data_IF_341624908295
#
_entry.id   IF_341624908295
#
_cell.length_a   1.000
_cell.length_b   1.000
_cell.length_c   1.000
_cell.angle_alpha   90.00
_cell.angle_beta   90.00
_cell.angle_gamma   90.00
#
_symmetry.space_group_name_H-M   'P 1'
#
loop_
_entity.id
_entity.type
_entity.pdbx_description
1 polymer ?
#
# COMPACT_ATOMS: atom_id res chain seq x y z
N UNK A 1 -23.73 4.88 13.12
CA UNK A 1 -23.34 5.89 12.06
C UNK A 1 -21.83 4.98 11.98
N UNK A 2 -21.83 4.31 10.71
CA UNK A 2 -20.13 4.08 9.55
C UNK A 2 -19.35 4.94 10.43
N UNK A 3 -18.08 4.92 11.54
CA UNK A 3 -17.19 5.74 12.05
C UNK A 3 -16.40 6.70 10.48
N UNK A 4 -16.68 5.48 9.52
CA UNK A 4 -15.59 6.10 8.53
C UNK A 4 -16.52 6.98 7.24
N UNK A 5 -17.72 7.59 7.17
CA UNK A 5 -18.18 8.37 6.36
C UNK A 5 -18.36 7.92 5.04
N UNK A 6 -18.56 6.81 4.95
CA UNK A 6 -19.12 5.80 3.56
C UNK A 6 -17.60 5.86 2.84
N UNK A 7 -16.57 6.75 3.05
CA UNK A 7 -15.11 7.04 2.32
C UNK A 7 -14.29 6.25 2.48
N UNK A 8 -14.43 5.04 3.69
CA UNK A 8 -14.07 3.46 3.78
C UNK A 8 -15.00 2.09 3.62
N UNK A 9 -14.48 1.56 2.38
CA UNK A 9 -15.03 0.06 2.81
C UNK A 9 -14.13 -1.02 3.26
N UNK A 10 -14.19 -1.31 3.98
CA UNK A 10 -13.17 -2.50 5.05
C UNK A 10 -13.47 -4.00 5.00
N UNK A 11 -13.04 -5.26 4.52
CA UNK A 11 -13.27 -6.35 5.04
C UNK A 11 -11.96 -6.85 4.87
N UNK A 12 -12.46 -7.74 6.41
CA UNK A 12 -11.60 -8.35 7.12
C UNK A 12 -11.04 -10.05 6.71
N UNK A 13 -12.13 -10.37 6.45
CA UNK A 13 -12.21 -11.72 5.70
C UNK A 13 -12.19 -11.65 4.01
N UNK A 14 -11.14 -10.91 3.09
CA UNK A 14 -10.82 -10.48 2.31
C UNK A 14 -10.37 -12.01 1.01
N UNK A 15 -9.13 -12.28 2.37
CA UNK A 15 -8.34 -13.14 1.75
C UNK A 15 -8.13 -14.37 2.84
N UNK A 16 -8.57 -15.44 2.51
CA UNK A 16 -8.18 -17.02 3.64
C UNK A 16 -6.96 -16.52 3.89
N UNK A 17 -6.52 -17.00 5.03
CA UNK A 17 -5.61 -17.23 5.84
C UNK A 17 -4.24 -17.85 5.19
N UNK A 18 -4.63 -18.91 4.90
CA UNK A 18 -3.59 -19.47 3.84
C UNK A 18 -2.67 -19.18 2.70
N UNK A 19 -3.88 -18.69 1.94
CA UNK A 19 -3.53 -17.48 0.73
C UNK A 19 -2.91 -16.23 0.83
N UNK A 20 -3.06 -15.68 2.22
CA UNK A 20 -2.16 -14.95 2.74
C UNK A 20 -0.83 -15.25 3.19
N UNK A 21 -0.58 -16.24 3.85
CA UNK A 21 0.54 -16.38 3.97
C UNK A 21 1.35 -17.15 3.07
N UNK A 22 0.98 -17.73 2.18
CA UNK A 22 1.60 -17.42 1.11
C UNK A 22 2.34 -16.60 0.20
N UNK A 23 1.09 -15.49 -0.10
CA UNK A 23 1.58 -14.37 -0.98
C UNK A 23 2.42 -13.71 0.49
N UNK A 24 2.26 -13.53 1.95
CA UNK A 24 3.31 -13.01 1.98
C UNK A 24 4.23 -13.63 2.31
N UNK A 25 4.46 -14.87 2.04
CA UNK A 25 6.08 -15.67 2.61
C UNK A 25 6.24 -15.03 0.95
N UNK A 26 6.29 -15.42 0.26
CA UNK A 26 6.47 -14.96 -1.04
C UNK A 26 6.90 -13.24 -1.64
N UNK A 27 6.50 -12.09 -0.97
CA UNK A 27 6.73 -11.42 -1.01
C UNK A 27 7.83 -10.97 -0.62
N UNK A 28 8.37 -11.79 0.64
CA UNK A 28 9.16 -11.74 1.36
C UNK A 28 10.60 -12.34 0.66
N UNK A 29 10.36 -13.18 0.12
CA UNK A 29 11.34 -13.82 -0.82
C UNK A 29 12.12 -12.97 -2.14
N UNK A 30 11.26 -11.39 -2.18
CA UNK A 30 12.19 -10.24 -3.27
C UNK A 30 13.18 -9.44 -1.92
N UNK A 31 14.04 -9.91 -2.25
CA UNK A 31 15.51 -9.13 -1.50
C UNK A 31 15.59 -7.31 -2.22
N UNK A 32 14.89 -7.04 -2.84
CA UNK A 32 14.61 -5.76 -3.49
C UNK A 32 13.14 -5.14 -2.80
N UNK A 33 11.68 -5.70 -1.81
CA UNK A 33 10.93 -5.06 -1.21
C UNK A 33 11.65 -5.52 0.27
N UNK A 34 12.33 -6.24 0.72
CA UNK A 34 12.80 -6.99 2.55
C UNK A 34 14.11 -6.09 2.34
N UNK A 35 14.71 -5.14 1.92
CA UNK A 35 16.28 -4.75 1.74
C UNK A 35 15.57 -2.87 2.09
N UNK A 36 16.11 -2.38 2.85
CA UNK A 36 15.42 -0.96 3.34
C UNK A 36 16.01 -0.31 2.17
N UNK A 37 15.04 0.81 2.15
CA UNK A 37 15.09 1.87 0.74
C UNK A 37 16.30 2.95 1.05
N UNK A 38 17.23 3.32 -0.55
CA UNK A 38 18.33 4.17 0.51
C UNK A 38 17.85 5.16 -1.11
N UNK A 39 17.85 6.32 -1.09
CA UNK A 39 18.05 7.35 -1.76
C UNK A 39 19.18 8.17 -1.52
N UNK A 40 19.84 8.30 -2.65
CA UNK A 40 21.29 9.16 -2.66
C UNK A 40 20.87 10.54 -3.06
N UNK A 41 21.13 11.15 -2.34
CA UNK A 41 21.12 13.14 -2.54
C UNK A 41 21.87 13.06 -3.74
N UNK A 42 21.97 14.35 -4.21
CA UNK A 42 22.45 15.15 -5.49
C UNK A 42 24.02 15.41 -5.03
N UNK A 43 23.77 15.54 -3.41
CA UNK A 43 25.56 16.07 -2.52
C UNK A 43 26.36 14.77 -2.72
N UNK A 44 25.63 13.57 -2.63
CA UNK A 44 26.32 12.23 -2.65
C UNK A 44 26.08 11.38 -1.24
N UNK A 45 25.04 12.26 -0.15
CA UNK A 45 24.43 11.59 0.98
C UNK A 45 23.52 10.13 0.51
N UNK A 46 23.62 9.43 1.57
CA UNK A 46 22.50 7.98 1.34
C UNK A 46 21.68 8.39 2.43
N UNK A 47 20.44 8.03 2.10
CA UNK A 47 19.31 8.18 3.48
C UNK A 47 18.82 7.05 2.84
N UNK A 48 19.10 6.35 4.52
CA UNK A 48 18.05 5.04 4.38
C UNK A 48 16.56 4.69 5.11
N UNK A 49 15.99 4.60 4.56
CA UNK A 49 14.41 4.41 5.11
C UNK A 49 14.44 3.29 6.32
N UNK A 50 13.61 3.48 6.77
CA UNK A 50 13.01 2.77 8.42
C UNK A 50 12.27 1.35 7.16
N UNK A 51 11.63 1.18 6.14
CA UNK A 51 11.29 0.16 5.25
C UNK A 51 11.77 -0.23 4.40
N UNK A 52 11.00 -1.18 3.66
CA UNK A 52 11.33 -1.63 2.14
C UNK A 52 10.25 -0.62 1.30
N UNK A 53 10.98 -0.94 0.06
CA UNK A 53 9.90 -0.54 -0.97
C UNK A 53 10.26 -1.20 -2.58
N UNK A 54 8.66 -1.14 -2.66
CA UNK A 54 8.94 -2.05 -4.54
C UNK A 54 7.33 -1.85 -5.04
N UNK A 55 7.48 -1.71 -6.29
CA UNK A 55 6.20 -2.04 -7.28
C UNK A 55 6.21 -2.76 -8.20
N UNK A 56 4.40 -3.16 -8.29
CA UNK A 56 4.32 -4.43 -9.39
C UNK A 56 3.50 -3.47 -10.21
N UNK A 57 4.02 -3.76 -11.79
CA UNK A 57 3.06 -2.76 -12.57
C UNK A 57 2.85 -3.54 -14.17
N UNK A 58 2.03 -3.24 -15.06
CA UNK A 58 1.53 -3.84 -15.78
C UNK A 58 2.84 -3.62 -16.56
N UNK A 59 3.58 -4.53 -17.73
CA UNK A 59 4.50 -5.04 -18.37
C UNK A 59 4.56 -4.04 -19.65
N UNK A 60 3.49 -3.43 -20.49
CA UNK A 60 3.47 -2.79 -21.01
C UNK A 60 4.01 -1.11 -20.40
N UNK A 61 3.99 -0.95 -19.16
CA UNK A 61 3.80 0.14 -18.67
C UNK A 61 5.95 0.18 -18.24
N UNK A 62 6.02 -1.25 -17.94
CA UNK A 62 7.77 -1.42 -17.76
C UNK A 62 8.54 -1.36 -18.84
N UNK A 63 8.28 -1.77 -20.40
CA UNK A 63 8.53 -1.76 -21.45
C UNK A 63 8.48 -0.28 -21.50
N UNK A 64 7.66 0.55 -22.05
CA UNK A 64 7.89 1.90 -21.47
C UNK A 64 8.36 2.91 -20.93
N UNK A 65 9.03 2.00 -20.09
CA UNK A 65 10.14 2.63 -18.67
C UNK A 65 9.20 4.50 -17.96
N UNK A 66 7.34 3.76 -18.11
CA UNK A 66 7.08 5.15 -17.10
C UNK A 66 7.59 5.17 -15.85
N UNK A 67 7.91 3.57 -15.12
CA UNK A 67 8.21 4.50 -13.73
C UNK A 67 10.20 4.19 -13.71
N UNK A 68 10.24 4.77 -14.27
CA UNK A 68 12.54 4.92 -13.87
C UNK A 68 12.30 4.50 -12.35
N UNK A 69 13.52 3.43 -12.39
CA UNK A 69 13.40 2.81 -10.69
C UNK A 69 14.56 4.38 -10.04
N UNK A 70 14.64 5.30 -10.10
CA UNK A 70 15.44 6.02 -9.81
C UNK A 70 14.87 7.00 -9.20
N UNK A 71 13.30 7.27 -9.81
CA UNK A 71 12.30 7.98 -8.89
C UNK A 71 11.32 7.59 -7.98
N UNK A 72 11.08 5.63 -8.47
CA UNK A 72 10.23 5.15 -7.87
C UNK A 72 10.14 4.33 -6.84
N UNK A 73 11.39 3.60 -7.26
CA UNK A 73 11.74 2.73 -6.43
C UNK A 73 12.14 0.97 -7.06
N UNK A 74 12.15 0.26 -6.88
CA UNK A 74 12.11 -1.21 -8.07
C UNK A 74 10.68 -1.52 -8.47
N UNK A 75 10.97 -1.91 -9.83
CA UNK A 75 10.02 -1.89 -10.46
C UNK A 75 9.62 -3.67 -10.61
N UNK A 76 8.97 -4.23 -11.11
CA UNK A 76 8.85 -5.44 -11.47
C UNK A 76 7.16 -5.92 -12.05
N UNK A 77 7.27 -6.93 -12.96
CA UNK A 77 5.84 -7.30 -13.30
C UNK A 77 5.14 -8.20 -12.77
N UNK A 78 3.94 -8.26 -12.73
CA UNK A 78 3.09 -8.72 -11.57
C UNK A 78 3.37 -10.46 -11.85
N UNK A 79 3.54 -10.91 -10.78
CA UNK A 79 3.77 -12.34 -10.31
C UNK A 79 2.25 -13.18 -10.49
N UNK A 80 2.41 -14.17 -10.48
CA UNK A 80 0.91 -14.99 -10.62
C UNK A 80 -0.04 -14.72 -9.73
N UNK A 81 0.63 -15.09 -8.19
CA UNK A 81 -0.26 -14.76 -7.70
C UNK A 81 -0.93 -12.90 -6.91
N UNK A 82 0.05 -11.94 -7.30
CA UNK A 82 -0.36 -10.97 -7.44
C UNK A 82 -1.54 -10.58 -8.51
N UNK A 83 -1.64 -10.88 -9.80
CA UNK A 83 -2.10 -10.91 -10.51
C UNK A 83 -4.04 -11.72 -10.52
N UNK A 84 -3.76 -12.78 -8.98
CA UNK A 84 -4.90 -13.38 -9.17
C UNK A 84 -5.81 -12.21 -7.79
N UNK A 85 -4.93 -11.68 -7.12
CA UNK A 85 -5.57 -10.63 -6.26
C UNK A 85 -5.91 -9.32 -6.87
N UNK A 86 -5.23 -8.69 -7.42
CA UNK A 86 -5.60 -7.87 -8.70
C UNK A 86 -7.37 -8.12 -9.22
N UNK A 87 -7.53 -8.79 -9.79
CA UNK A 87 -8.15 -9.37 -10.65
C UNK A 87 -9.33 -9.64 -9.77
N UNK A 88 -9.48 -9.97 -8.69
CA UNK A 88 -10.45 -9.89 -7.22
C UNK A 88 -10.59 -8.59 -7.16
N UNK A 89 -9.91 -8.20 -7.04
CA UNK A 89 -10.09 -6.31 -6.56
C UNK A 89 -10.85 -5.53 -7.88
N UNK A 90 -10.26 -5.55 -8.73
CA UNK A 90 -10.91 -5.17 -10.18
C UNK A 90 -12.82 -5.55 -9.95
N UNK A 91 -12.83 -6.81 -10.14
CA UNK A 91 -13.60 -7.63 -10.34
C UNK A 91 -14.65 -6.72 -8.65
N UNK A 92 -14.22 -6.53 -7.53
CA UNK A 92 -14.66 -6.05 -6.58
C UNK A 92 -15.59 -4.32 -6.95
N UNK A 93 -14.59 -3.57 -7.58
CA UNK A 93 -14.41 -2.09 -7.64
C UNK A 93 -15.14 -2.14 -8.54
N UNK A 94 -15.11 -2.54 -9.68
CA UNK A 94 -15.51 -2.61 -11.10
C UNK A 94 -14.39 -1.32 -11.93
N UNK A 95 -13.27 -1.80 -11.20
CA UNK A 95 -12.19 -0.73 -11.90
C UNK A 95 -11.02 -1.31 -12.68
N UNK A 96 -9.59 -0.84 -12.95
CA UNK A 96 -8.75 -1.71 -13.50
C UNK A 96 -7.67 -1.15 -12.16
N UNK A 97 -6.71 -1.84 -12.16
CA UNK A 97 -5.19 -1.29 -11.30
C UNK A 97 -4.34 -1.47 -11.67
N UNK A 98 -3.29 -0.96 -12.54
CA UNK A 98 -2.59 -1.12 -13.54
C UNK A 98 -1.12 -1.21 -13.04
N UNK A 99 -1.05 -0.62 -11.70
CA UNK A 99 -0.06 -0.64 -10.75
C UNK A 99 -0.24 -0.87 -9.05
N UNK A 100 0.93 -1.71 -8.65
CA UNK A 100 0.81 -1.85 -6.96
C UNK A 100 1.28 -1.42 -6.05
N UNK A 101 2.25 -0.21 -5.18
CA UNK A 101 3.00 0.09 -4.24
C UNK A 101 2.81 -0.78 -2.89
N UNK A 102 3.88 -1.31 -3.05
CA UNK A 102 4.28 -2.51 -2.04
C UNK A 102 5.40 -1.57 -1.02
N UNK A 103 4.85 -1.86 0.29
CA UNK A 103 5.90 -1.25 1.28
C UNK A 103 6.00 -2.21 2.47
N UNK A 104 7.19 -2.67 2.68
CA UNK A 104 7.44 -3.58 3.67
C UNK A 104 7.98 -2.80 4.85
N UNK A 105 7.83 -3.48 6.37
CA UNK A 105 7.59 -2.40 7.18
C UNK A 105 8.33 -3.39 8.55
N UNK A 106 9.08 -3.47 8.67
CA UNK A 106 10.42 -4.69 9.24
C UNK A 106 9.61 -4.92 10.58
N UNK A 107 9.16 -4.00 11.39
CA UNK A 107 8.58 -3.56 12.67
C UNK A 107 7.84 -2.13 12.92
N UNK A 108 7.51 -1.87 13.86
CA UNK A 108 7.02 -1.04 14.79
C UNK A 108 7.67 0.51 14.80
N UNK A 109 9.16 0.57 14.25
CA UNK A 109 10.30 1.83 14.51
C UNK A 109 9.55 2.58 12.88
N UNK A 110 8.91 1.85 11.72
CA UNK A 110 8.67 2.11 10.58
C UNK A 110 7.06 2.37 10.51
N UNK A 111 7.08 3.32 9.86
CA UNK A 111 5.17 4.03 10.01
C UNK A 111 5.59 5.34 8.69
N UNK A 112 4.25 5.45 8.52
CA UNK A 112 3.59 6.68 7.64
C UNK A 112 2.78 7.51 8.61
N UNK A 113 3.64 8.51 8.70
CA UNK A 113 2.43 9.75 8.89
C UNK A 113 1.38 10.38 8.07
N UNK A 114 0.14 11.18 9.10
CA UNK A 114 -0.91 11.45 8.16
C UNK A 114 -0.49 12.25 6.90
N UNK A 115 -0.99 11.60 6.00
CA UNK A 115 -1.15 12.33 4.22
C UNK A 115 -2.35 11.58 3.74
N UNK A 116 -2.39 12.55 2.39
CA UNK A 116 -3.40 12.04 1.43
C UNK A 116 -2.55 11.40 0.28
N UNK A 117 -3.18 10.70 -0.20
CA UNK A 117 -2.49 9.88 -1.45
C UNK A 117 -2.77 11.18 -2.60
N UNK A 118 -1.03 11.21 -3.29
CA UNK A 118 -1.21 12.24 -4.53
C UNK A 118 -1.92 11.57 -6.16
N UNK A 119 -2.66 12.13 -6.69
CA UNK A 119 -3.04 11.55 -8.22
C UNK A 119 -1.67 11.57 -9.40
N UNK A 120 0.02 10.77 -8.48
CA UNK A 120 0.94 11.09 -9.14
C UNK A 120 1.31 10.67 -10.68
N UNK A 121 0.12 9.55 -11.11
CA UNK A 121 -0.05 8.31 -11.94
C UNK A 121 -1.16 8.23 -12.47
N UNK A 122 -1.89 8.67 -11.67
CA UNK A 122 -3.39 7.79 -11.88
C UNK A 122 -4.23 8.86 -10.77
N UNK A 123 -5.84 8.31 -11.09
CA UNK A 123 -6.71 9.41 -10.23
C UNK A 123 -6.61 8.32 -8.74
N UNK A 124 -7.22 9.17 -8.00
CA UNK A 124 -6.91 8.31 -6.27
C UNK A 124 -8.70 8.40 -5.84
N UNK A 125 -9.62 8.34 -6.49
CA UNK A 125 -11.04 7.81 -6.32
C UNK A 125 -11.30 6.50 -6.13
N UNK A 126 -10.48 5.30 -5.93
CA UNK A 126 -11.01 4.45 -5.96
C UNK A 126 -9.04 3.65 -5.22
N UNK A 127 -9.08 3.43 -3.96
CA UNK A 127 -7.34 3.13 -4.13
C UNK A 127 -7.81 1.70 -2.83
N UNK A 128 -7.79 0.57 -3.34
CA UNK A 128 -7.65 -0.95 -2.70
C UNK A 128 -6.25 -0.83 -1.86
N UNK A 129 -6.03 -1.63 -0.53
CA UNK A 129 -4.94 -1.74 0.28
C UNK A 129 -5.39 -3.22 0.71
N UNK A 130 -4.28 -4.17 0.63
CA UNK A 130 -3.99 -5.22 1.04
C UNK A 130 -3.28 -5.00 2.04
N UNK A 131 -3.20 -5.60 3.44
CA UNK A 131 -2.16 -5.70 4.40
C UNK A 131 -2.22 -6.93 4.80
N UNK A 132 -0.67 -7.30 4.67
CA UNK A 132 -0.20 -8.99 5.48
C UNK A 132 1.11 -8.94 6.17
N UNK A 133 0.93 -9.88 7.22
CA UNK A 133 1.99 -9.96 8.36
C UNK A 133 1.34 -9.31 9.74
N UNK A 134 1.92 -8.49 10.44
CA UNK A 134 1.51 -8.30 11.50
C UNK A 134 0.61 -7.32 11.19
N UNK A 135 -0.59 -7.03 12.27
CA UNK A 135 -1.59 -6.18 11.86
C UNK A 135 -1.51 -4.67 13.30
N UNK A 136 -1.61 -4.00 12.38
CA UNK A 136 -1.47 -2.31 13.03
C UNK A 136 -3.05 -1.69 12.76
N UNK A 137 -2.82 -0.47 14.10
CA UNK A 137 -3.65 0.68 13.50
C UNK A 137 -3.79 1.38 12.42
N UNK A 138 -4.47 1.17 11.48
CA UNK A 138 -4.76 2.68 10.31
C UNK A 138 -5.29 3.49 10.55
N UNK A 139 -4.77 4.69 10.80
CA UNK A 139 -5.59 5.99 11.07
C UNK A 139 -6.24 6.79 10.22
N UNK A 140 -7.65 7.17 10.34
CA UNK A 140 -7.97 8.23 9.35
C UNK A 140 -8.30 9.60 10.11
N UNK A 141 -7.99 10.61 9.37
CA UNK A 141 -7.99 12.10 10.44
C UNK A 141 -8.80 12.91 8.92
N UNK A 142 -9.88 13.58 10.00
CA UNK A 142 -10.97 14.44 8.77
C UNK A 142 -10.05 15.55 8.65
N UNK A 143 -10.17 16.15 7.54
CA UNK A 143 -9.01 17.59 7.49
C UNK A 143 -9.64 18.84 7.92
N UNK A 144 -11.20 18.81 7.76
CA UNK A 144 -11.67 20.18 8.67
C UNK A 144 -11.24 20.03 9.75
N UNK A 145 -11.84 18.96 10.62
CA UNK A 145 -12.70 18.61 12.39
C UNK A 145 -11.23 18.19 12.54
N UNK A 146 -10.56 17.72 12.27
CA UNK A 146 -8.82 16.87 13.09
C UNK A 146 -10.38 15.71 13.69
N UNK A 147 -11.15 15.29 13.76
CA UNK A 147 -11.85 14.15 13.83
C UNK A 147 -11.00 12.95 13.72
N UNK A 148 -10.56 11.86 14.56
CA UNK A 148 -9.75 10.65 14.09
C UNK A 148 -10.73 9.50 14.24
N UNK A 149 -10.69 8.32 13.61
CA UNK A 149 -11.32 7.17 13.23
C UNK A 149 -10.30 6.10 12.86
N UNK A 150 -10.07 5.00 13.45
CA UNK A 150 -9.09 4.15 14.09
C UNK A 150 -9.63 2.67 13.31
N UNK A 151 -9.18 1.71 12.69
CA UNK A 151 -9.03 0.13 12.49
C UNK A 151 -7.81 -0.36 12.15
N UNK A 152 -8.20 -1.50 12.63
CA UNK A 152 -7.16 -2.55 12.91
C UNK A 152 -7.05 -3.33 11.74
N UNK A 153 -6.26 -3.46 10.29
CA UNK A 153 -5.62 -3.56 9.71
C UNK A 153 -5.09 -5.32 10.01
N UNK A 154 -6.23 -6.18 9.60
CA UNK A 154 -5.29 -7.62 9.67
C UNK A 154 -5.00 -8.56 8.49
N UNK A 155 -4.25 -9.07 8.64
CA UNK A 155 -3.78 -10.04 7.66
C UNK A 155 -4.84 -10.93 6.75
N UNK A 156 -4.37 -10.34 6.14
CA UNK A 156 -5.14 -10.77 4.30
C UNK A 156 -6.54 -9.93 4.13
N UNK A 157 -6.62 -8.98 4.70
CA UNK A 157 -7.70 -7.53 4.88
C UNK A 157 -7.56 -7.15 3.93
N UNK A 158 -8.93 -6.49 3.07
CA UNK A 158 -8.61 -5.49 2.41
C UNK A 158 -9.26 -4.10 2.20
N UNK A 159 -8.86 -3.30 2.71
CA UNK A 159 -9.25 -1.63 2.95
C UNK A 159 -9.45 -0.91 1.66
N UNK A 160 -10.52 -0.28 1.19
CA UNK A 160 -10.72 -0.01 0.19
C UNK A 160 -11.02 1.81 0.22
N UNK A 161 -10.15 2.80 -0.34
CA UNK A 161 -10.48 4.42 0.11
C UNK A 161 -11.10 4.50 -0.70
N UNK A 162 -12.47 4.50 -0.58
CA UNK A 162 -13.37 5.66 -1.90
C UNK A 162 -12.95 6.88 -2.42
N UNK A 163 -14.25 7.31 -2.80
CA UNK A 163 -14.35 8.41 -3.68
C UNK A 163 -14.66 9.98 -2.27
N UNK A 164 -13.57 10.69 -2.51
CA UNK A 164 -13.58 11.65 -1.31
C UNK A 164 -12.61 11.23 -0.52
N UNK A 165 -12.38 10.26 -0.14
CA UNK A 165 -11.36 9.77 0.74
C UNK A 165 -9.46 10.89 0.50
N UNK A 166 -9.07 10.53 -0.45
CA UNK A 166 -7.63 11.54 -0.72
C UNK A 166 -8.40 13.41 -0.89
N UNK A 167 -9.31 13.74 -0.79
CA UNK A 167 -9.91 15.24 -0.73
C UNK A 167 -10.02 15.59 0.34
N UNK A 168 -10.82 14.36 1.45
CA UNK A 168 -11.17 14.77 2.83
C UNK A 168 -10.26 14.75 3.87
N UNK A 169 -9.62 13.66 3.73
CA UNK A 169 -9.11 12.95 4.98
C UNK A 169 -7.45 12.68 4.69
N UNK A 170 -6.94 12.71 5.94
CA UNK A 170 -5.29 12.00 6.04
C UNK A 170 -5.23 10.60 6.39
N UNK A 171 -4.48 10.07 6.01
CA UNK A 171 -4.65 8.78 6.89
C UNK A 171 -3.16 8.35 7.10
N UNK A 172 -2.40 7.45 8.44
CA UNK A 172 -1.43 7.41 8.54
C UNK A 172 -1.69 5.87 9.29
N UNK A 173 0.00 5.30 9.29
CA UNK A 173 0.15 4.13 9.75
C UNK A 173 1.37 4.50 10.69
N UNK A 174 0.62 4.88 12.34
CA UNK A 174 1.99 5.57 12.87
C UNK A 174 3.14 4.20 13.20
N UNK A 175 4.48 4.75 13.95
CA UNK A 175 5.11 4.17 14.54
C UNK A 175 5.09 3.89 15.72
N UNK A 176 4.78 2.88 15.98
CA UNK A 176 4.40 1.52 17.50
C UNK A 176 5.41 0.94 18.03
N UNK A 177 6.37 1.03 18.65
CA UNK A 177 7.34 -0.30 18.94
C UNK A 177 6.65 -0.67 19.83
N UNK A 178 5.39 -1.33 20.47
CA UNK A 178 4.93 -2.70 20.45
C UNK A 178 5.01 -3.85 19.53
N UNK A 179 5.06 -3.26 17.73
CA UNK A 179 4.67 -4.14 17.35
C UNK A 179 6.08 -4.63 16.56
N UNK A 180 6.49 -5.66 16.39
CA UNK A 180 7.77 -6.53 16.40
C UNK A 180 8.16 -7.11 15.64
N UNK A 181 6.78 -7.36 14.88
CA UNK A 181 6.85 -8.55 13.22
C UNK A 181 6.81 -7.38 12.28
N UNK A 182 6.75 -8.76 11.12
CA UNK A 182 7.29 -7.94 10.07
C UNK A 182 5.91 -7.53 9.24
N UNK A 183 5.25 -6.65 9.08
CA UNK A 183 4.24 -5.86 7.52
C UNK A 183 4.49 -5.62 6.42
N UNK A 184 3.80 -6.07 5.51
CA UNK A 184 3.58 -5.89 3.68
C UNK A 184 2.35 -5.25 3.63
N UNK A 185 2.15 -3.75 2.95
CA UNK A 185 0.84 -3.24 2.63
C UNK A 185 0.83 -3.28 0.73
N UNK A 186 0.09 -3.26 0.48
CA UNK A 186 0.00 -3.65 -0.74
C UNK A 186 -1.27 -2.67 -1.88
N UNK A 187 -0.50 -1.62 -2.13
CA UNK A 187 -1.71 -0.16 -2.59
C UNK A 187 -2.21 -0.65 -3.68
N UNK A 188 -2.89 -0.87 -4.63
CA UNK A 188 -2.96 -0.70 -5.74
C UNK A 188 -3.60 0.39 -6.27
N UNK A 189 -3.38 1.16 -7.58
CA UNK A 189 -3.56 2.53 -8.12
C UNK A 189 -3.36 2.29 -9.77
N UNK A 190 -4.35 3.04 -10.21
CA UNK A 190 -4.41 3.10 -11.87
C UNK A 190 -3.32 3.77 -12.38
N UNK A 191 -3.75 3.68 -13.66
CA UNK A 191 -2.64 4.91 -14.11
C UNK A 191 -2.98 5.06 -15.51
N UNK A 192 -2.76 6.70 -15.59
CA UNK A 192 -3.91 7.11 -16.83
C UNK A 192 -4.98 7.68 -16.59
N UNK A 193 -5.79 8.13 -16.82
CA UNK A 193 -7.23 8.69 -16.89
C UNK A 193 -8.16 7.54 -17.15
#
# INVERSE_FOLDING_TARGET
MNPFNDVISYDDGFMPEEEANELFTHLLGYSELTSMMKMDTVSGDSFKFGFGKMMFIDQELLEANQFPESTWGKTMPWSEQMKSIKKRIEKRTNQEFRTCVCIFYPDGNSGVDYHSDKPAFGDTSVIPAISLGEERQFYLRKNETLTESAITLKHGSLLIMNKGCQENFEHSLPTNPIYKNPRISLTFRKFGR
#
